data_IF_319031994232
#
_entry.id   IF_319031994232
#
_cell.length_a   1.000
_cell.length_b   1.000
_cell.length_c   1.000
_cell.angle_alpha   90.00
_cell.angle_beta   90.00
_cell.angle_gamma   90.00
#
_symmetry.space_group_name_H-M   'P 1'
#
loop_
_entity.id
_entity.type
_entity.pdbx_description
1 polymer ?
#
# COMPACT_ATOMS: atom_id res chain seq x y z
N UNK A 1 -6.21 -7.84 -7.45
CA UNK A 1 -4.59 -7.28 -7.19
C UNK A 1 -3.94 -9.13 -8.32
N UNK A 2 -4.66 -10.17 -7.60
CA UNK A 2 -4.05 -11.38 -8.40
C UNK A 2 -4.14 -11.21 -10.23
N UNK A 3 -5.86 -11.19 -10.84
CA UNK A 3 -5.70 -10.89 -12.22
C UNK A 3 -4.95 -9.90 -12.82
N UNK A 4 -4.01 -9.19 -11.87
CA UNK A 4 -3.25 -7.90 -12.39
C UNK A 4 -1.51 -8.55 -12.33
N UNK A 5 -1.19 -8.92 -10.91
CA UNK A 5 -0.12 -9.06 -10.71
C UNK A 5 0.39 -10.61 -11.40
N UNK A 6 -0.21 -11.18 -11.25
CA UNK A 6 -0.33 -13.14 -11.60
C UNK A 6 0.85 -13.15 -10.36
N UNK A 7 2.04 -14.25 -10.83
CA UNK A 7 3.06 -14.87 -10.03
C UNK A 7 3.75 -13.87 -9.43
N UNK A 8 3.51 -12.71 -9.73
CA UNK A 8 4.44 -11.35 -9.53
C UNK A 8 4.16 -10.80 -7.76
N UNK A 9 2.61 -11.43 -7.56
CA UNK A 9 2.12 -10.63 -6.54
C UNK A 9 2.46 -11.35 -4.41
N UNK A 10 3.11 -12.34 -4.63
CA UNK A 10 3.87 -12.51 -3.29
C UNK A 10 5.22 -11.83 -3.67
N UNK A 11 5.73 -11.20 -4.61
CA UNK A 11 7.15 -10.12 -4.29
C UNK A 11 6.73 -8.76 -4.17
N UNK A 12 5.27 -8.11 -4.28
CA UNK A 12 4.55 -7.01 -3.51
C UNK A 12 4.49 -6.77 -2.54
N UNK A 13 5.19 -6.33 -1.86
CA UNK A 13 4.52 -5.55 -0.79
C UNK A 13 3.66 -4.84 -0.45
N UNK A 14 2.65 -4.91 -0.03
CA UNK A 14 0.89 -3.83 0.41
C UNK A 14 1.17 -3.39 1.72
N UNK A 15 0.31 -2.22 2.11
CA UNK A 15 0.23 -1.83 3.17
C UNK A 15 -0.65 -1.11 3.31
N UNK A 16 -1.51 -1.25 4.54
CA UNK A 16 -2.47 0.15 4.77
C UNK A 16 -2.39 1.04 5.93
N UNK A 17 -2.46 2.23 5.64
CA UNK A 17 -2.03 3.18 6.48
C UNK A 17 -3.46 3.39 7.06
N UNK A 18 -4.77 2.98 6.85
CA UNK A 18 -5.53 3.19 7.17
C UNK A 18 -5.82 2.17 8.99
N UNK A 19 -4.71 1.43 8.86
CA UNK A 19 -4.76 0.63 10.03
C UNK A 19 -4.44 1.77 11.39
N UNK A 20 -3.89 2.36 10.72
CA UNK A 20 -2.96 3.48 11.97
C UNK A 20 -4.04 4.57 11.88
N UNK A 21 -4.52 5.04 10.89
CA UNK A 21 -5.15 6.36 11.28
C UNK A 21 -6.75 6.19 10.87
N UNK A 22 -7.41 5.48 10.77
CA UNK A 22 -8.75 4.83 10.61
C UNK A 22 -8.94 5.26 8.45
N UNK A 23 -10.23 5.52 8.28
CA UNK A 23 -10.44 5.63 7.27
C UNK A 23 -10.84 7.05 6.74
N UNK A 24 -10.32 8.25 6.16
CA UNK A 24 -10.13 9.17 6.54
C UNK A 24 -10.95 10.19 5.44
N UNK A 25 -11.85 8.77 4.80
CA UNK A 25 -13.00 9.04 3.94
C UNK A 25 -12.47 10.05 2.44
N UNK A 26 -12.94 10.65 1.70
CA UNK A 26 -12.35 11.64 0.81
C UNK A 26 -10.66 11.82 0.97
N UNK A 27 -10.20 12.75 1.80
CA UNK A 27 -9.23 12.79 2.12
C UNK A 27 -7.95 11.30 1.64
N UNK A 28 -9.07 10.71 2.05
CA UNK A 28 -8.00 8.99 2.34
C UNK A 28 -6.48 9.10 0.99
N UNK A 29 -7.22 9.08 0.14
CA UNK A 29 -6.17 8.89 -1.61
C UNK A 29 -5.43 10.29 -1.33
N UNK A 30 -5.54 11.32 -0.79
CA UNK A 30 -4.47 12.24 -0.89
C UNK A 30 -3.74 12.21 0.58
N UNK A 31 -3.97 11.63 1.58
CA UNK A 31 -2.61 11.13 2.49
C UNK A 31 -2.72 10.17 1.76
N UNK A 32 -2.57 9.25 1.62
CA UNK A 32 -1.97 7.98 1.07
C UNK A 32 -1.44 8.14 -0.11
N UNK A 33 -1.31 9.52 -0.87
CA UNK A 33 -0.18 9.65 -2.00
C UNK A 33 0.90 10.13 -1.04
N UNK A 34 0.67 11.16 0.05
CA UNK A 34 1.85 11.88 0.97
C UNK A 34 2.60 10.29 1.55
N UNK A 35 2.02 9.34 2.16
CA UNK A 35 2.61 8.32 2.95
C UNK A 35 3.37 7.47 1.76
N UNK A 36 3.05 7.40 0.18
CA UNK A 36 3.66 6.20 -0.75
C UNK A 36 4.73 7.45 -1.21
N UNK A 37 5.06 8.73 -1.16
CA UNK A 37 6.18 9.20 -1.50
C UNK A 37 7.03 9.68 -0.75
N UNK A 38 6.44 9.22 1.04
CA UNK A 38 7.43 9.17 1.83
C UNK A 38 8.46 7.59 1.58
N UNK A 39 7.41 6.34 1.46
CA UNK A 39 8.22 5.44 1.18
C UNK A 39 9.21 5.65 0.57
N UNK A 40 9.03 6.47 -0.85
CA UNK A 40 10.07 6.29 -1.83
C UNK A 40 11.71 7.15 -1.50
N UNK A 41 10.87 7.98 -0.71
CA UNK A 41 11.90 9.24 -0.37
C UNK A 41 12.92 8.85 0.88
N UNK A 42 12.29 7.43 1.91
CA UNK A 42 12.95 7.25 3.19
C UNK A 42 13.08 5.85 2.76
N UNK A 43 12.97 5.22 1.96
CA UNK A 43 13.44 3.49 1.73
C UNK A 43 12.29 2.84 3.10
N UNK A 44 11.51 3.35 3.46
CA UNK A 44 10.97 3.05 4.35
C UNK A 44 9.01 2.34 4.40
N UNK A 45 9.00 1.09 4.41
CA UNK A 45 7.29 0.59 4.10
C UNK A 45 6.99 0.64 5.66
N UNK A 46 5.73 1.40 5.48
CA UNK A 46 4.51 1.32 6.88
C UNK A 46 3.82 0.43 7.05
N UNK A 47 3.54 -0.28 8.15
CA UNK A 47 3.50 -1.31 8.97
C UNK A 47 2.41 -1.39 8.37
N UNK A 48 1.38 -2.45 8.36
CA UNK A 48 -0.04 -2.87 8.80
C UNK A 48 -0.25 -3.11 9.82
N UNK A 49 -1.02 -2.25 11.21
CA UNK A 49 -1.01 -2.48 12.20
C UNK A 49 -2.01 -3.37 12.72
N UNK A 50 -2.16 -4.19 13.72
CA UNK A 50 -3.27 -4.75 14.27
C UNK A 50 -3.60 -6.29 13.65
N UNK A 51 -2.63 -6.26 13.38
CA UNK A 51 -2.25 -7.48 12.14
C UNK A 51 -2.03 -8.91 13.03
N UNK A 52 -3.35 -9.30 13.73
CA UNK A 52 -2.66 -10.61 14.49
C UNK A 52 -3.55 -12.13 14.22
N UNK A 53 -4.10 -12.11 13.40
CA UNK A 53 -5.45 -13.16 13.37
C UNK A 53 -5.21 -13.29 11.22
N UNK A 54 -4.05 -13.47 10.20
CA UNK A 54 -4.59 -13.65 9.24
C UNK A 54 -5.06 -14.48 8.83
N UNK A 55 -5.70 -14.02 7.58
CA UNK A 55 -6.62 -14.49 6.92
C UNK A 55 -5.68 -15.59 5.75
N UNK A 56 -6.45 -17.19 5.65
CA UNK A 56 -5.16 -17.70 4.85
C UNK A 56 -5.47 -17.42 3.13
N UNK A 57 -6.64 -16.98 2.98
CA UNK A 57 -7.40 -16.54 1.35
C UNK A 57 -6.30 -15.49 1.03
N UNK A 58 -5.56 -14.47 2.25
CA UNK A 58 -4.79 -13.47 1.66
C UNK A 58 -2.80 -14.08 1.49
N UNK A 59 -2.87 -14.08 0.24
CA UNK A 59 -1.70 -14.20 0.06
C UNK A 59 -0.50 -13.63 0.02
N UNK A 60 -0.77 -12.20 0.26
CA UNK A 60 -0.54 -10.65 0.15
C UNK A 60 0.76 -10.88 1.21
N UNK A 61 1.93 -10.27 1.02
CA UNK A 61 2.66 -9.61 1.97
C UNK A 61 1.89 -8.67 2.41
N UNK A 62 1.43 -8.12 3.62
CA UNK A 62 0.96 -7.24 4.13
C UNK A 62 1.60 -6.36 5.16
N UNK A 63 2.75 -6.39 5.05
CA UNK A 63 4.18 -5.94 6.14
C UNK A 63 3.67 -5.57 7.11
N UNK A 64 3.19 -6.74 8.23
CA UNK A 64 2.47 -7.14 8.99
C UNK A 64 3.30 -6.15 10.66
N UNK A 65 2.41 -5.16 11.21
CA UNK A 65 2.35 -4.97 12.64
C UNK A 65 4.04 -4.01 12.84
N UNK A 66 5.14 -4.20 11.99
CA UNK A 66 6.62 -3.71 12.30
C UNK A 66 6.91 -3.39 10.59
N UNK A 67 7.26 -2.06 10.91
CA UNK A 67 8.05 -1.41 9.29
C UNK A 67 8.70 -2.17 8.96
N UNK A 68 9.16 -2.10 7.14
CA UNK A 68 10.10 -2.40 6.80
C UNK A 68 10.85 -1.84 6.18
N UNK A 69 12.50 -1.80 6.17
CA UNK A 69 12.88 -0.80 5.17
C UNK A 69 13.79 -2.33 3.95
N UNK A 70 13.19 -0.85 2.98
CA UNK A 70 13.52 -1.39 1.77
C UNK A 70 12.99 -0.13 0.84
N UNK A 71 14.34 0.28 -0.06
CA UNK A 71 14.10 1.31 -1.33
C UNK A 71 13.15 0.15 -2.28
N UNK A 72 12.30 1.36 -2.38
CA UNK A 72 11.23 1.71 -3.80
C UNK A 72 11.17 3.01 -4.93
N UNK A 73 11.36 2.11 -6.07
CA UNK A 73 11.48 3.25 -6.94
C UNK A 73 10.27 3.75 -7.88
N UNK A 74 8.74 2.30 -7.46
CA UNK A 74 7.24 2.80 -7.87
C UNK A 74 6.53 2.27 -6.52
N UNK A 75 5.41 3.24 -6.84
CA UNK A 75 4.34 2.63 -6.07
C UNK A 75 2.68 2.47 -6.65
N UNK A 76 2.35 1.94 -6.34
CA UNK A 76 0.49 2.13 -6.87
C UNK A 76 -0.02 1.98 -5.52
N UNK A 77 -0.77 3.50 -5.32
CA UNK A 77 -1.91 4.10 -4.72
C UNK A 77 -3.50 3.42 -4.89
N UNK A 78 -4.24 2.58 -4.23
CA UNK A 78 -5.61 2.50 -4.73
C UNK A 78 -6.37 2.94 -3.87
N UNK A 79 -7.39 3.63 -4.18
CA UNK A 79 -8.97 4.24 -3.81
C UNK A 79 -10.01 3.59 -4.41
N UNK A 80 -10.73 2.83 -3.86
CA UNK A 80 -11.98 2.16 -4.13
C UNK A 80 -13.06 2.40 -3.41
N UNK A 81 -13.77 3.69 -4.07
CA UNK A 81 -15.11 4.37 -3.19
C UNK A 81 -16.64 4.19 -3.17
N UNK A 82 -17.31 4.46 -2.41
CA UNK A 82 -18.67 4.00 -2.65
C UNK A 82 -19.27 4.60 -3.96
N UNK A 83 -20.43 3.70 -4.46
CA UNK A 83 -20.70 3.97 -5.73
C UNK A 83 -19.92 3.40 -7.18
N UNK A 84 -18.77 2.55 -7.17
CA UNK A 84 -18.12 2.00 -7.99
C UNK A 84 -17.30 2.84 -8.30
N UNK A 85 -16.55 3.81 -7.68
CA UNK A 85 -15.76 4.95 -7.96
C UNK A 85 -14.22 4.39 -7.58
N UNK A 86 -13.53 3.80 -8.69
CA UNK A 86 -12.35 3.19 -8.70
C UNK A 86 -11.10 4.05 -9.03
N UNK A 87 -10.34 4.58 -8.20
CA UNK A 87 -9.37 5.37 -8.67
C UNK A 87 -7.77 4.70 -8.09
N UNK A 88 -7.05 4.50 -9.25
CA UNK A 88 -5.68 4.13 -8.69
C UNK A 88 -4.30 4.95 -9.27
N UNK A 89 -3.61 5.51 -8.36
CA UNK A 89 -2.68 6.57 -8.41
C UNK A 89 -1.10 5.87 -9.02
N UNK A 90 -0.15 5.09 -9.50
CA UNK A 90 1.01 5.00 -9.50
C UNK A 90 2.08 6.50 -9.91
N UNK A 91 2.97 6.10 -9.04
CA UNK A 91 4.24 7.43 -8.55
C UNK A 91 5.41 6.65 -8.87
N UNK A 92 6.35 7.32 -9.27
CA UNK A 92 7.91 6.69 -9.46
C UNK A 92 8.95 7.66 -9.46
N UNK A 93 10.18 7.29 -8.89
CA UNK A 93 11.07 8.24 -8.88
C UNK A 93 11.20 8.53 -10.17
N UNK A 94 12.31 9.71 -10.45
CA UNK A 94 12.96 9.95 -11.39
C UNK A 94 13.60 8.92 -11.80
N UNK A 95 13.83 8.83 -13.35
CA UNK A 95 15.03 7.70 -13.70
C UNK A 95 16.27 8.10 -13.68
N UNK A 96 17.33 7.48 -12.40
CA UNK A 96 18.32 7.83 -12.49
C UNK A 96 19.34 7.95 -13.93
#
# INVERSE_FOLDING_TARGET
MSAVFGERLPSIPVSSNKSMIGHTLTAAGAVEAVFSLQTMLTGTLPPTINYQNPDPAIVLDVVPNVKRSQQVTAVLSNSFGFGGQNASLVMTAEPA
#
